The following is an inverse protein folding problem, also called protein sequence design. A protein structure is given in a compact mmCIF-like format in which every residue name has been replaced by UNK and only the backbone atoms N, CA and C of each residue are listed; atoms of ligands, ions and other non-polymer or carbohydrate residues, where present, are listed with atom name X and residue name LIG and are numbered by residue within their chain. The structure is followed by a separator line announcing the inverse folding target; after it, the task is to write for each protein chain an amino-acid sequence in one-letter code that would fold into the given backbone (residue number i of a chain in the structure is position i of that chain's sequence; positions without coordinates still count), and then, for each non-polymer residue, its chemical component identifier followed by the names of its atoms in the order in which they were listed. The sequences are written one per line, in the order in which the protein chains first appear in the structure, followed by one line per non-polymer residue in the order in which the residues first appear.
data_IF_180829316526
#
_entry.id   IF_180829316526
#
_cell.length_a   1.000
_cell.length_b   1.000
_cell.length_c   1.000
_cell.angle_alpha   90.00
_cell.angle_beta   90.00
_cell.angle_gamma   90.00
#
_symmetry.space_group_name_H-M   'P 1'
#
loop_
_entity.id
_entity.type
_entity.pdbx_description
1 polymer ?
#
# COMPACT_ATOMS: atom_id res chain seq x y z
N UNK A 1 -12.91 -8.67 23.23
CA UNK A 1 -12.08 -8.00 23.14
C UNK A 1 -12.25 -5.91 22.97
N UNK A 2 -11.73 -5.26 23.20
CA UNK A 2 -11.91 -3.50 23.45
C UNK A 2 -11.10 -3.37 22.17
N UNK A 3 -11.05 -2.22 21.36
CA UNK A 3 -10.42 -1.61 20.15
C UNK A 3 -10.42 0.01 20.21
N UNK A 4 -9.08 0.66 20.58
CA UNK A 4 -9.36 2.05 20.04
C UNK A 4 -7.81 2.71 18.83
N UNK A 5 -9.02 3.44 18.38
CA UNK A 5 -8.31 4.24 17.11
C UNK A 5 -7.97 5.82 17.73
N UNK A 6 -7.11 6.36 16.96
CA UNK A 6 -7.15 7.93 17.24
C UNK A 6 -5.41 8.38 16.23
N UNK A 7 -6.18 9.50 15.95
CA UNK A 7 -4.81 10.18 14.49
C UNK A 7 -5.56 11.34 14.31
N UNK A 8 -4.86 11.87 13.14
CA UNK A 8 -4.68 13.35 12.37
C UNK A 8 -4.56 12.79 10.92
N UNK A 9 -6.05 13.59 10.25
CA UNK A 9 -5.82 13.65 8.88
C UNK A 9 -5.99 14.49 8.27
N UNK A 10 -5.15 14.72 6.99
CA UNK A 10 -5.15 16.37 6.44
C UNK A 10 -5.28 16.66 5.04
N UNK A 11 -5.76 16.57 4.58
CA UNK A 11 -6.16 16.77 2.88
C UNK A 11 -6.23 18.48 2.27
N UNK A 12 -5.53 18.37 1.52
CA UNK A 12 -5.08 19.68 0.98
C UNK A 12 -5.78 19.69 -0.56
N UNK A 13 -6.26 20.49 -1.45
CA UNK A 13 -6.65 20.42 -2.39
C UNK A 13 -5.94 21.87 -3.49
N UNK A 14 -5.85 21.56 -4.58
CA UNK A 14 -5.87 22.33 -5.72
C UNK A 14 -6.57 22.47 -7.09
N UNK A 15 -7.23 23.28 -6.76
CA UNK A 15 -8.52 23.82 -8.12
C UNK A 15 -7.95 24.59 -9.15
N UNK A 16 -6.87 24.96 -9.11
CA UNK A 16 -7.31 26.03 -10.10
C UNK A 16 -5.64 26.07 -10.75
N UNK A 17 -5.64 27.06 -11.69
CA UNK A 17 -4.39 26.65 -12.68
C UNK A 17 -4.28 25.60 -13.69
N UNK A 18 -2.77 25.34 -14.23
CA UNK A 18 -2.69 24.12 -15.49
C UNK A 18 -2.63 22.74 -14.61
N UNK A 19 -1.93 23.03 -13.27
CA UNK A 19 -1.60 21.67 -12.56
C UNK A 19 -2.55 21.83 -11.10
N UNK A 20 -3.68 20.78 -11.40
CA UNK A 20 -4.64 20.48 -10.14
C UNK A 20 -4.03 19.37 -9.39
N UNK A 21 -5.21 19.31 -8.58
CA UNK A 21 -4.46 17.65 -7.74
C UNK A 21 -5.13 18.01 -6.16
N UNK A 22 -4.69 16.94 -5.72
CA UNK A 22 -4.49 16.88 -3.84
C UNK A 22 -4.05 16.11 -3.52
N UNK A 23 -3.60 16.42 -2.33
CA UNK A 23 -2.51 15.37 -1.28
C UNK A 23 -3.01 15.25 0.26
N UNK A 24 -3.07 14.20 0.33
CA UNK A 24 -4.12 13.89 1.64
C UNK A 24 -2.40 12.91 2.45
N UNK A 25 -2.62 13.09 4.11
CA UNK A 25 -1.85 12.28 4.65
C UNK A 25 -2.82 11.92 5.94
N UNK A 26 -2.99 10.67 6.23
CA UNK A 26 -3.10 10.22 7.52
C UNK A 26 -1.91 9.45 8.48
N UNK A 27 -2.28 9.94 9.58
CA UNK A 27 -1.41 9.59 10.74
C UNK A 27 -2.49 8.92 11.63
N UNK A 28 -2.46 7.79 11.67
CA UNK A 28 -3.18 6.63 12.66
C UNK A 28 -2.78 5.82 13.64
N UNK A 29 -3.53 5.40 14.50
CA UNK A 29 -3.05 4.20 15.35
C UNK A 29 -4.20 3.55 15.66
N UNK A 30 -4.33 2.52 15.41
CA UNK A 30 -5.29 1.29 15.76
C UNK A 30 -4.61 0.15 16.73
N UNK A 31 -5.11 -0.25 17.69
CA UNK A 31 -5.12 -0.97 18.69
C UNK A 31 -6.41 -2.44 19.01
N UNK A 32 -5.63 -2.99 19.70
CA UNK A 32 -6.69 -3.96 20.34
C UNK A 32 -6.18 -4.72 21.60
N UNK A 33 -7.40 -4.97 22.22
CA UNK A 33 -6.76 -5.18 23.69
C UNK A 33 -7.61 -6.57 23.98
N UNK A 34 -7.34 -8.36 24.18
CA UNK A 34 -7.96 -9.33 24.19
C UNK A 34 -7.64 -10.09 25.55
N UNK A 35 -8.70 -10.02 26.58
CA UNK A 35 -7.75 -10.88 27.60
C UNK A 35 -7.26 -12.25 27.33
N UNK A 36 -5.94 -12.29 27.80
CA UNK A 36 -5.31 -13.65 27.45
C UNK A 36 -4.27 -13.69 26.19
N UNK A 37 -4.48 -12.13 25.11
CA UNK A 37 -3.57 -11.80 24.30
C UNK A 37 -2.82 -10.62 24.54
N UNK A 38 -1.18 -10.83 24.53
CA UNK A 38 -0.20 -10.22 24.32
C UNK A 38 -0.09 -9.50 26.19
N UNK A 39 -0.22 -10.56 27.04
CA UNK A 39 -0.39 -10.39 28.02
C UNK A 39 -1.24 -9.54 29.16
N UNK A 40 -2.62 -9.41 28.30
CA UNK A 40 -3.80 -8.52 28.29
C UNK A 40 -3.37 -7.00 28.27
N UNK A 41 -2.31 -6.98 27.46
CA UNK A 41 -2.08 -5.27 26.83
C UNK A 41 -2.53 -5.43 25.50
N UNK A 42 -2.96 -4.04 25.64
CA UNK A 42 -3.19 -3.25 24.02
C UNK A 42 -1.88 -3.85 23.07
N UNK A 43 -2.28 -4.20 21.88
CA UNK A 43 -1.31 -4.62 20.61
C UNK A 43 -1.67 -3.72 19.64
N UNK A 44 -1.00 -3.69 18.67
CA UNK A 44 -0.93 -3.02 17.52
C UNK A 44 -2.21 -3.60 16.38
N UNK A 45 -3.56 -3.27 16.33
CA UNK A 45 -4.09 -3.54 15.35
C UNK A 45 -3.39 -4.83 13.56
N UNK A 46 -3.88 -5.35 13.01
CA UNK A 46 -3.09 -5.87 12.20
C UNK A 46 -3.38 -5.35 10.75
N UNK A 47 -4.22 -4.45 10.86
CA UNK A 47 -4.91 -3.60 9.90
C UNK A 47 -4.52 -1.93 9.93
N UNK A 48 -3.69 -1.87 11.31
CA UNK A 48 -2.94 -0.32 11.49
C UNK A 48 -1.73 -0.31 10.23
N UNK A 49 -2.56 0.94 9.94
CA UNK A 49 -1.31 1.67 9.10
C UNK A 49 -1.17 2.71 9.41
N UNK A 50 0.00 3.28 10.29
CA UNK A 50 0.70 4.14 10.67
C UNK A 50 0.70 5.47 9.91
N UNK A 51 0.94 5.35 8.73
CA UNK A 51 1.43 6.48 7.78
C UNK A 51 0.72 6.15 6.21
N UNK A 52 -0.06 7.10 5.66
CA UNK A 52 -0.72 6.60 4.42
C UNK A 52 -0.62 8.15 3.93
N UNK A 53 0.20 8.57 2.70
CA UNK A 53 -0.07 9.33 2.04
C UNK A 53 -0.36 9.09 0.42
N UNK A 54 -0.85 9.69 0.48
CA UNK A 54 -1.98 10.01 -1.45
C UNK A 54 -2.02 11.34 -1.78
N UNK A 55 -0.90 11.69 -3.07
CA UNK A 55 -0.58 12.19 -3.53
C UNK A 55 -1.13 12.37 -5.45
N UNK A 56 -2.17 13.11 -5.76
CA UNK A 56 -2.25 13.34 -6.93
C UNK A 56 -1.85 14.86 -7.75
N UNK A 57 -1.57 14.79 -8.91
CA UNK A 57 -0.97 15.55 -9.59
C UNK A 57 -2.04 15.92 -10.71
N UNK A 58 -2.85 16.47 -11.71
CA UNK A 58 -3.26 16.25 -13.00
C UNK A 58 -2.69 17.83 -13.59
N UNK A 59 -2.06 17.50 -15.13
CA UNK A 59 -0.92 19.01 -15.60
C UNK A 59 -2.20 19.16 -17.02
N UNK A 60 -2.39 20.06 -16.98
CA UNK A 60 -2.79 20.30 -18.25
C UNK A 60 -1.92 21.59 -19.57
N UNK A 61 -1.19 19.69 -19.91
CA UNK A 61 0.28 20.17 -20.90
C UNK A 61 0.01 20.88 -22.18
N UNK A 62 -1.50 20.29 -22.68
CA UNK A 62 -1.87 21.33 -23.66
C UNK A 62 -3.47 21.59 -23.71
N UNK A 63 -4.23 22.37 -24.58
CA UNK A 63 -5.70 21.64 -24.40
C UNK A 63 -5.96 20.82 -24.74
N UNK A 64 -5.48 19.87 -25.73
CA UNK A 64 -5.85 18.62 -25.69
C UNK A 64 -4.99 17.33 -24.65
N UNK A 65 -3.81 17.79 -23.83
CA UNK A 65 -3.17 16.97 -23.37
C UNK A 65 -3.07 17.56 -22.02
N UNK A 66 -3.27 16.26 -21.38
CA UNK A 66 -3.50 15.80 -19.52
C UNK A 66 -2.78 14.87 -18.99
N UNK A 67 -2.18 15.24 -18.78
CA UNK A 67 -0.77 14.43 -17.66
C UNK A 67 -1.20 14.59 -16.44
N UNK A 68 -1.47 12.89 -15.79
CA UNK A 68 -1.75 12.50 -14.39
C UNK A 68 -0.53 11.90 -13.83
N UNK A 69 -0.88 12.05 -12.48
CA UNK A 69 0.11 11.20 -11.46
C UNK A 69 -0.45 11.02 -10.27
N UNK A 70 -0.27 9.76 -9.91
CA UNK A 70 -0.99 9.32 -8.57
C UNK A 70 0.27 8.67 -8.14
N UNK A 71 0.78 9.14 -6.48
CA UNK A 71 1.55 8.33 -6.04
C UNK A 71 1.09 8.15 -4.61
N UNK A 72 0.91 6.65 -4.40
CA UNK A 72 0.59 6.36 -2.75
C UNK A 72 2.11 5.48 -2.05
N UNK A 73 1.72 6.39 -0.64
CA UNK A 73 2.50 5.29 0.06
C UNK A 73 1.99 5.14 1.77
N UNK A 74 2.40 3.53 1.88
CA UNK A 74 1.06 3.51 3.32
C UNK A 74 2.18 2.61 4.05
N UNK A 75 2.73 2.83 5.09
CA UNK A 75 3.52 1.97 6.07
C UNK A 75 2.89 0.78 6.11
N UNK A 76 3.94 -0.83 6.23
CA UNK A 76 3.42 -2.49 5.80
C UNK A 76 2.35 -2.44 7.63
N UNK A 77 2.07 -3.57 6.82
CA UNK A 77 0.67 -3.92 7.82
C UNK A 77 1.69 -4.55 9.47
N UNK A 78 0.88 -4.18 10.39
CA UNK A 78 1.28 -4.72 11.61
C UNK A 78 1.46 -6.41 11.87
N UNK A 79 2.60 -7.37 12.05
CA UNK A 79 2.24 -8.76 12.16
C UNK A 79 3.07 -8.97 12.94
N UNK A 80 2.72 -10.52 13.35
CA UNK A 80 3.06 -11.26 14.66
C UNK A 80 4.90 -12.70 14.18
N UNK A 81 5.86 -12.35 14.54
CA UNK A 81 6.80 -12.97 13.93
C UNK A 81 7.11 -13.92 15.09
N UNK A 82 7.34 -15.08 15.22
CA UNK A 82 8.47 -15.42 16.26
C UNK A 82 10.04 -14.95 16.75
N UNK A 83 9.90 -14.24 17.83
CA UNK A 83 11.43 -13.71 18.62
C UNK A 83 12.34 -14.72 18.37
N UNK A 84 11.84 -15.90 18.69
CA UNK A 84 13.49 -17.38 18.45
C UNK A 84 12.60 -18.77 18.89
N UNK A 85 13.05 -19.38 18.22
CA UNK A 85 12.86 -20.87 18.31
C UNK A 85 13.65 -21.48 18.84
N UNK A 86 13.03 -22.52 19.97
CA UNK A 86 14.01 -23.55 20.77
C UNK A 86 13.29 -25.01 20.76
N UNK A 87 13.98 -25.94 20.67
CA UNK A 87 14.05 -26.98 20.53
C UNK A 87 14.33 -28.10 22.03
N UNK A 88 12.77 -28.64 22.43
CA UNK A 88 13.06 -29.14 24.12
C UNK A 88 12.67 -30.75 23.05
N UNK A 89 13.26 -31.96 23.81
CA UNK A 89 12.91 -33.01 23.28
C UNK A 89 12.60 -33.60 22.17
N UNK A 90 13.07 -32.86 20.89
CA UNK A 90 12.74 -32.73 19.52
C UNK A 90 11.63 -32.40 19.09
N UNK A 91 11.24 -31.40 19.64
CA UNK A 91 10.15 -30.45 19.52
C UNK A 91 10.24 -29.21 19.62
N UNK A 92 10.20 -28.38 18.53
CA UNK A 92 10.10 -27.04 17.74
C UNK A 92 9.28 -26.29 18.78
N UNK A 93 9.66 -24.83 19.87
CA UNK A 93 8.75 -24.37 20.11
C UNK A 93 8.84 -22.85 19.52
N UNK A 94 8.01 -22.20 19.13
CA UNK A 94 7.99 -20.69 19.20
C UNK A 94 8.04 -19.73 20.17
N UNK A 95 9.16 -19.00 20.39
CA UNK A 95 8.67 -17.68 21.22
C UNK A 95 8.30 -16.55 20.71
N UNK A 96 7.01 -15.59 21.31
CA UNK A 96 6.68 -14.59 20.60
C UNK A 96 6.78 -13.36 21.64
N UNK A 97 7.42 -12.74 21.45
CA UNK A 97 7.72 -11.70 22.71
C UNK A 97 6.55 -10.42 22.62
N UNK A 98 6.10 -10.58 21.50
CA UNK A 98 4.47 -9.47 21.33
C UNK A 98 4.11 -9.86 20.29
N UNK A 99 2.83 -9.36 20.43
CA UNK A 99 1.73 -9.59 19.28
C UNK A 99 1.70 -8.10 18.10
N UNK A 100 1.86 -8.67 16.90
CA UNK A 100 1.94 -7.20 15.98
C UNK A 100 3.07 -6.52 16.43
N UNK A 101 4.11 -6.96 17.14
CA UNK A 101 5.43 -6.36 16.95
C UNK A 101 6.10 -5.53 16.02
N UNK A 102 6.27 -6.54 14.59
CA UNK A 102 6.97 -6.00 13.28
C UNK A 102 6.17 -5.44 12.40
N UNK A 103 6.50 -4.88 11.74
CA UNK A 103 5.70 -4.56 10.61
C UNK A 103 6.87 -4.88 8.88
N UNK A 104 5.65 -5.29 8.03
CA UNK A 104 5.70 -5.74 6.78
C UNK A 104 6.74 -4.36 6.19
N UNK A 105 7.28 -4.68 4.94
CA UNK A 105 7.61 -3.47 4.58
C UNK A 105 6.63 -2.89 3.78
N UNK A 106 6.92 -1.20 3.79
CA UNK A 106 6.19 -0.61 2.76
C UNK A 106 5.33 -0.27 2.05
N UNK A 107 4.33 -0.12 1.40
CA UNK A 107 3.33 -0.11 0.37
C UNK A 107 3.87 1.18 0.03
N UNK A 108 4.91 1.59 -1.30
CA UNK A 108 4.64 2.86 -2.70
C UNK A 108 4.28 2.22 -3.58
N UNK A 109 4.04 3.41 -4.35
CA UNK A 109 3.29 2.87 -6.14
C UNK A 109 3.40 4.50 -6.56
N UNK A 110 3.97 4.64 -7.88
CA UNK A 110 4.07 5.67 -8.80
C UNK A 110 2.80 5.24 -10.11
N UNK A 111 2.02 5.69 -10.00
CA UNK A 111 0.78 5.66 -11.58
C UNK A 111 1.06 6.90 -12.56
N UNK A 112 0.80 6.58 -13.49
CA UNK A 112 1.20 7.58 -14.68
C UNK A 112 0.18 7.49 -15.67
N UNK A 113 -0.27 8.55 -16.51
CA UNK A 113 -1.48 8.66 -17.10
C UNK A 113 -0.91 9.49 -18.68
N UNK A 114 -1.69 9.55 -19.40
CA UNK A 114 -1.26 10.97 -20.59
C UNK A 114 -2.65 10.53 -21.17
N UNK A 115 -3.52 11.76 -21.14
CA UNK A 115 -5.07 11.64 -22.06
C UNK A 115 -4.61 12.63 -22.95
N UNK A 116 -4.64 12.45 -24.14
CA UNK A 116 -5.24 13.02 -25.57
C UNK A 116 -6.68 13.39 -26.02
N UNK A 117 -7.08 14.59 -25.75
CA UNK A 117 -8.47 14.85 -26.07
C UNK A 117 -8.54 15.47 -27.57
N UNK A 118 -9.25 14.76 -28.53
CA UNK A 118 -9.43 15.62 -29.84
C UNK A 118 -11.09 15.86 -30.38
N UNK A 119 -11.46 17.44 -30.04
CA UNK A 119 -12.73 17.62 -30.28
C UNK A 119 -13.14 17.62 -31.96
N UNK A 120 -13.96 17.14 -32.08
CA UNK A 120 -14.47 16.89 -33.77
C UNK A 120 -15.78 17.73 -34.02
N UNK A 121 -16.51 18.01 -35.08
CA UNK A 121 -17.86 19.00 -35.09
C UNK A 121 -19.32 18.63 -34.16
N UNK A 122 -18.79 16.99 -34.23
CA UNK A 122 -20.04 15.85 -33.59
C UNK A 122 -19.67 15.16 -32.92
N UNK A 123 -18.31 14.45 -32.37
CA UNK A 123 -18.14 13.56 -31.52
C UNK A 123 -16.66 13.95 -31.01
N UNK A 124 -16.28 13.88 -29.96
CA UNK A 124 -15.13 13.90 -29.10
C UNK A 124 -14.12 12.29 -28.92
N UNK A 125 -12.95 12.28 -29.35
CA UNK A 125 -12.13 11.12 -29.51
C UNK A 125 -11.20 11.62 -28.27
N UNK A 126 -11.28 10.60 -27.36
CA UNK A 126 -10.38 10.42 -26.15
C UNK A 126 -9.79 9.18 -25.96
N UNK A 127 -7.90 9.70 -26.18
CA UNK A 127 -6.94 8.11 -26.20
C UNK A 127 -6.45 8.46 -24.33
N UNK A 128 -6.13 7.69 -23.86
CA UNK A 128 -5.87 6.98 -22.99
C UNK A 128 -5.15 6.56 -22.42
N UNK A 129 -3.40 6.97 -22.33
CA UNK A 129 -1.86 6.01 -21.83
C UNK A 129 -1.66 5.84 -20.68
N UNK A 130 -1.27 4.88 -19.84
CA UNK A 130 -1.56 4.70 -18.40
C UNK A 130 -0.34 3.77 -18.39
N UNK A 131 0.67 3.98 -17.02
CA UNK A 131 1.38 2.84 -16.59
C UNK A 131 1.01 2.81 -15.00
N UNK A 132 0.55 1.64 -14.60
CA UNK A 132 0.48 1.39 -13.67
C UNK A 132 1.73 0.69 -13.15
N UNK A 133 2.38 1.19 -11.57
CA UNK A 133 3.40 0.88 -10.77
C UNK A 133 4.78 1.24 -11.80
N UNK A 134 4.85 2.62 -11.89
CA UNK A 134 6.16 2.85 -12.80
C UNK A 134 7.53 2.52 -12.31
N UNK A 135 7.53 1.97 -10.99
CA UNK A 135 8.93 1.72 -10.33
C UNK A 135 8.80 0.50 -10.65
N UNK A 136 8.10 -0.41 -10.59
CA UNK A 136 8.16 -1.93 -11.10
C UNK A 136 8.21 -2.59 -9.48
N UNK A 137 7.21 -1.57 -8.70
CA UNK A 137 8.39 -2.23 -7.30
C UNK A 137 6.90 -3.64 -7.12
N UNK A 138 7.79 -4.78 -6.33
CA UNK A 138 6.88 -5.74 -5.72
C UNK A 138 6.43 -5.82 -4.68
N UNK A 139 4.89 -4.80 -4.33
CA UNK A 139 4.63 -4.80 -3.12
C UNK A 139 3.72 -6.01 -2.26
N UNK A 140 4.12 -6.15 -0.80
CA UNK A 140 3.83 -7.26 -0.23
C UNK A 140 2.12 -7.37 -0.29
N UNK A 141 1.35 -8.29 -1.27
CA UNK A 141 0.49 -8.79 -0.68
C UNK A 141 0.39 -9.42 -0.06
N UNK A 142 0.51 -10.75 0.39
CA UNK A 142 0.74 -12.05 1.00
C UNK A 142 2.10 -12.28 1.53
N UNK A 143 2.33 -12.42 2.77
CA UNK A 143 3.53 -12.71 3.77
C UNK A 143 3.29 -13.93 4.71
N UNK A 144 3.97 -15.20 3.94
CA UNK A 144 3.81 -16.03 4.30
C UNK A 144 5.19 -16.83 5.15
N UNK A 145 5.07 -17.36 6.61
CA UNK A 145 6.38 -17.77 7.63
C UNK A 145 6.35 -19.21 6.85
N UNK A 146 7.54 -19.50 6.13
CA UNK A 146 7.94 -21.21 6.05
C UNK A 146 9.31 -21.86 6.81
N UNK A 147 8.93 -22.97 6.78
CA UNK A 147 10.57 -23.75 6.98
C UNK A 147 11.36 -23.49 5.82
N UNK A 148 12.55 -23.25 6.31
CA UNK A 148 13.61 -23.30 5.62
C UNK A 148 14.12 -24.72 5.59
N UNK A 149 13.95 -25.43 4.83
CA UNK A 149 15.00 -26.74 5.19
C UNK A 149 16.34 -27.17 4.67
N UNK A 150 17.16 -25.60 4.69
CA UNK A 150 18.22 -25.70 4.15
C UNK A 150 19.14 -25.14 5.35
N UNK A 151 18.47 -24.87 6.22
CA UNK A 151 19.00 -24.45 7.34
C UNK A 151 18.00 -25.36 8.74
N UNK A 152 18.44 -25.93 9.58
CA UNK A 152 17.75 -26.81 10.73
C UNK A 152 17.17 -25.73 11.68
N UNK A 153 17.52 -24.90 11.70
CA UNK A 153 16.64 -23.34 12.31
C UNK A 153 16.22 -22.20 11.53
N UNK A 154 16.33 -22.70 9.76
CA UNK A 154 15.90 -21.17 9.30
C UNK A 154 14.05 -21.28 9.27
N UNK A 155 13.76 -19.77 9.07
CA UNK A 155 12.32 -19.60 9.15
C UNK A 155 12.25 -18.55 7.80
N UNK A 156 11.68 -18.77 6.57
CA UNK A 156 11.76 -18.24 5.29
C UNK A 156 10.44 -17.07 5.44
N UNK A 157 11.08 -16.16 5.27
CA UNK A 157 9.63 -15.16 5.13
C UNK A 157 9.29 -15.21 3.33
N UNK A 158 8.25 -15.80 2.59
CA UNK A 158 8.15 -15.86 1.37
C UNK A 158 6.53 -14.21 1.35
N UNK A 159 7.74 -13.33 0.32
CA UNK A 159 6.37 -12.01 -0.05
C UNK A 159 5.94 -12.40 -1.51
N UNK A 160 4.41 -12.27 -1.46
CA UNK A 160 4.10 -12.74 -3.13
C UNK A 160 3.77 -10.82 -3.09
N UNK A 161 3.69 -10.66 -4.60
CA UNK A 161 3.43 -9.82 -5.02
C UNK A 161 2.14 -9.70 -6.40
N UNK A 162 1.34 -8.90 -6.68
CA UNK A 162 0.79 -9.19 -7.42
C UNK A 162 1.16 -8.98 -8.82
N UNK A 163 1.24 -7.46 -9.06
CA UNK A 163 1.70 -7.01 -9.94
C UNK A 163 3.25 -5.95 -10.15
N UNK A 164 3.92 -5.88 -11.03
CA UNK A 164 5.17 -5.20 -11.90
C UNK A 164 4.59 -4.18 -12.36
N UNK A 165 5.13 -3.59 -13.27
CA UNK A 165 4.85 -2.40 -14.32
C UNK A 165 3.27 -3.17 -14.99
N UNK A 166 2.44 -1.89 -15.25
CA UNK A 166 1.35 -2.43 -16.47
C UNK A 166 1.20 -1.73 -16.71
N UNK A 167 1.34 -1.69 -18.33
CA UNK A 167 0.93 -0.24 -19.74
C UNK A 167 -0.70 -0.66 -19.94
N UNK A 168 -1.29 0.33 -19.78
CA UNK A 168 -2.51 0.35 -20.56
C UNK A 168 -2.22 1.44 -21.49
N UNK A 169 -3.82 1.25 -22.50
CA UNK A 169 -4.25 1.86 -23.80
C UNK A 169 -5.65 1.84 -23.75
N UNK A 170 -6.50 2.72 -23.59
CA UNK A 170 -7.83 2.94 -23.83
C UNK A 170 -7.95 3.79 -24.69
N UNK A 171 -9.40 3.79 -25.71
CA UNK A 171 -10.07 4.88 -26.69
C UNK A 171 -11.37 4.94 -26.71
N UNK A 172 -11.89 6.02 -26.29
CA UNK A 172 -13.39 6.35 -26.35
C UNK A 172 -14.35 7.50 -26.76
N UNK A 173 -14.83 7.12 -27.78
CA UNK A 173 -15.63 8.32 -28.57
C UNK A 173 -17.37 8.58 -27.85
N UNK A 174 -16.95 9.45 -27.78
CA UNK A 174 -18.41 10.50 -26.73
C UNK A 174 -18.82 11.00 -28.14
N UNK A 175 -20.56 10.60 -28.28
CA UNK A 175 -21.20 11.20 -29.57
C UNK A 175 -22.31 12.77 -28.56
#
# INVERSE_FOLDING_TARGET
GKGRAYGLELCLHKNIGRLTGWASYTLAWSENKIEGINNGNWYTASNDRRHDLCLVGIYQATPRWELSALWRYTTGQALTVPSSKYEIDGTTYYYFAERNGYRAPAYHRLDLSATYTRQLRRTKHIWSFGVYNAYCRYNPYVIQFENDNSRSTGTKATLTALFGIVPSVSFTIQY
#
